data_IF_239060201712
#
_entry.id   IF_239060201712
#
_cell.length_a   1.000
_cell.length_b   1.000
_cell.length_c   1.000
_cell.angle_alpha   90.00
_cell.angle_beta   90.00
_cell.angle_gamma   90.00
#
_symmetry.space_group_name_H-M   'P 1'
#
loop_
_entity.id
_entity.type
_entity.pdbx_description
1 polymer ?
#
# COMPACT_ATOMS: atom_id res chain seq x y z
N UNK A 1 12.11 -26.44 -15.65
CA UNK A 1 11.38 -25.65 -15.51
C UNK A 1 10.98 -24.52 -16.80
N UNK A 2 10.47 -24.87 -17.58
CA UNK A 2 10.09 -24.32 -18.64
C UNK A 2 8.86 -24.53 -19.26
N UNK A 3 7.51 -23.95 -18.63
CA UNK A 3 6.04 -24.03 -19.55
C UNK A 3 5.97 -23.63 -20.27
N UNK A 4 7.30 -22.73 -21.12
CA UNK A 4 6.99 -22.19 -22.12
C UNK A 4 6.43 -20.74 -22.22
N UNK A 5 5.61 -20.52 -21.10
CA UNK A 5 4.27 -19.34 -20.88
C UNK A 5 5.58 -17.99 -20.40
N UNK A 6 5.37 -17.07 -21.07
CA UNK A 6 6.51 -15.90 -20.61
C UNK A 6 6.27 -15.03 -19.49
N UNK A 7 4.66 -15.09 -19.09
CA UNK A 7 4.07 -14.63 -18.24
C UNK A 7 4.75 -15.39 -16.47
N UNK A 8 4.76 -16.78 -16.88
CA UNK A 8 4.88 -17.76 -15.94
C UNK A 8 6.35 -17.29 -15.18
N UNK A 9 7.21 -17.16 -16.15
CA UNK A 9 8.69 -17.43 -16.46
C UNK A 9 8.45 -15.95 -15.33
N UNK A 10 8.53 -14.40 -15.60
CA UNK A 10 8.25 -13.55 -14.96
C UNK A 10 7.57 -13.55 -13.57
N UNK A 11 6.91 -14.37 -13.40
CA UNK A 11 6.18 -14.63 -12.36
C UNK A 11 7.30 -15.09 -11.22
N UNK A 12 7.43 -16.40 -11.40
CA UNK A 12 8.67 -16.97 -10.92
C UNK A 12 10.09 -15.93 -10.43
N UNK A 13 10.31 -15.48 -11.39
CA UNK A 13 11.69 -14.25 -11.35
C UNK A 13 10.96 -13.58 -9.98
N UNK A 14 10.13 -12.81 -10.32
CA UNK A 14 9.63 -11.36 -9.13
C UNK A 14 9.60 -13.03 -8.12
N UNK A 15 8.64 -13.94 -8.25
CA UNK A 15 8.47 -14.81 -6.56
C UNK A 15 10.20 -14.98 -5.92
N UNK A 16 11.39 -15.42 -6.82
CA UNK A 16 12.19 -15.85 -6.39
C UNK A 16 13.12 -14.49 -5.95
N UNK A 17 12.98 -12.72 -6.66
CA UNK A 17 13.27 -12.10 -5.92
C UNK A 17 13.02 -11.48 -4.76
N UNK A 18 11.97 -11.44 -4.40
CA UNK A 18 11.09 -11.28 -3.56
C UNK A 18 11.02 -12.52 -2.10
N UNK A 19 11.52 -13.54 -2.27
CA UNK A 19 11.64 -14.92 -1.24
C UNK A 19 12.20 -15.11 -0.19
N UNK A 20 13.39 -13.68 -0.06
CA UNK A 20 13.65 -13.27 1.60
C UNK A 20 13.20 -12.74 2.25
N UNK A 21 12.27 -12.33 2.03
CA UNK A 21 11.16 -11.28 2.52
C UNK A 21 9.59 -12.26 2.46
N UNK A 22 9.25 -12.68 1.99
CA UNK A 22 8.58 -14.36 2.05
C UNK A 22 8.45 -15.18 2.86
N UNK A 23 10.05 -15.55 2.95
CA UNK A 23 10.85 -15.90 3.86
C UNK A 23 10.13 -15.69 5.58
N UNK A 24 11.09 -14.49 5.68
CA UNK A 24 10.83 -13.68 6.91
C UNK A 24 9.49 -13.25 7.52
N UNK A 25 8.53 -13.22 6.66
CA UNK A 25 6.95 -13.49 7.09
C UNK A 25 7.03 -14.53 7.66
N UNK A 26 7.10 -15.49 8.12
CA UNK A 26 7.11 -17.15 8.94
C UNK A 26 7.80 -16.69 10.02
N UNK A 27 8.88 -16.27 10.32
CA UNK A 27 9.70 -15.48 11.28
C UNK A 27 8.88 -14.32 12.41
N UNK A 28 8.31 -13.95 11.56
CA UNK A 28 8.01 -12.12 11.92
C UNK A 28 6.65 -12.17 11.30
N UNK A 29 5.30 -12.35 11.37
CA UNK A 29 4.20 -12.39 11.23
C UNK A 29 3.65 -10.67 10.70
N UNK A 30 4.69 -9.97 10.22
CA UNK A 30 3.94 -8.28 9.58
C UNK A 30 2.68 -8.62 8.44
N UNK A 31 1.77 -7.88 9.45
CA UNK A 31 0.69 -7.85 8.05
C UNK A 31 1.05 -6.25 7.07
N UNK A 32 0.17 -6.72 6.07
CA UNK A 32 0.41 -5.47 4.69
C UNK A 32 -0.99 -4.32 5.44
N UNK A 33 -1.96 -5.72 5.58
CA UNK A 33 -3.23 -4.89 5.94
C UNK A 33 -3.20 -3.12 6.27
N UNK A 34 -2.65 -3.04 7.62
CA UNK A 34 -3.07 -1.25 8.63
C UNK A 34 -1.75 -0.40 7.02
N UNK A 35 -1.20 -0.88 6.38
CA UNK A 35 -0.30 0.06 5.67
C UNK A 35 -1.41 0.31 4.48
N UNK A 36 -1.97 -1.32 4.11
CA UNK A 36 -2.78 -0.96 2.55
C UNK A 36 -3.97 -0.36 3.25
N UNK A 37 -4.42 -0.26 4.36
CA UNK A 37 -5.56 0.80 5.00
C UNK A 37 -5.29 2.24 4.79
N UNK A 38 -4.01 2.46 5.18
CA UNK A 38 -2.86 3.87 5.47
C UNK A 38 -3.21 4.56 3.32
N UNK A 39 -2.77 3.83 2.87
CA UNK A 39 -2.78 4.13 1.57
C UNK A 39 -4.18 4.33 1.15
N UNK A 40 -4.89 3.72 1.53
CA UNK A 40 -6.67 3.85 0.73
C UNK A 40 -7.16 4.94 1.47
N UNK A 41 -6.62 5.19 2.63
CA UNK A 41 -7.32 6.42 3.48
C UNK A 41 -6.60 7.35 2.58
N UNK A 42 -5.72 7.76 2.17
CA UNK A 42 -4.41 8.81 1.58
C UNK A 42 -4.97 8.75 0.01
N UNK A 43 -5.36 7.70 -0.53
CA UNK A 43 -5.61 8.42 -1.73
C UNK A 43 -7.11 8.11 -1.56
N UNK A 44 -8.29 8.30 -0.88
CA UNK A 44 -9.31 9.11 -1.07
C UNK A 44 -9.29 10.50 -0.53
N UNK A 45 -8.85 11.12 0.51
CA UNK A 45 -8.45 12.22 0.87
C UNK A 45 -8.34 12.85 -0.18
N UNK A 46 -6.66 12.58 -1.16
CA UNK A 46 -6.37 13.18 -2.58
C UNK A 46 -7.52 13.18 -3.35
N UNK A 47 -8.28 12.18 -3.37
CA UNK A 47 -9.41 12.28 -4.54
C UNK A 47 -10.83 13.57 -4.22
N UNK A 48 -10.70 13.68 -2.72
CA UNK A 48 -12.02 14.62 -2.20
C UNK A 48 -11.46 16.15 -2.67
N UNK A 49 -10.13 16.31 -2.23
CA UNK A 49 -9.70 17.52 -2.27
C UNK A 49 -9.20 18.02 -3.55
N UNK A 50 -9.53 16.53 -5.06
CA UNK A 50 -9.23 17.51 -6.25
C UNK A 50 -7.83 17.62 -6.46
N UNK A 51 -6.65 16.77 -5.88
CA UNK A 51 -5.45 16.98 -5.85
C UNK A 51 -4.83 18.25 -4.78
N UNK A 52 -3.92 18.02 -4.50
CA UNK A 52 -3.53 19.24 -3.59
C UNK A 52 -1.98 20.06 -4.40
N UNK A 53 -2.13 21.58 -4.31
CA UNK A 53 -1.08 22.16 -5.07
C UNK A 53 0.34 22.86 -4.06
N UNK A 54 -0.23 22.16 -2.66
CA UNK A 54 0.72 22.56 -1.62
C UNK A 54 1.15 21.16 -1.52
N UNK A 55 2.16 20.57 -1.40
CA UNK A 55 3.12 19.18 -0.74
C UNK A 55 3.41 19.10 0.59
N UNK A 56 3.87 20.26 0.99
CA UNK A 56 3.99 20.38 2.40
C UNK A 56 2.88 20.24 3.26
N UNK A 57 1.68 20.95 2.48
CA UNK A 57 -0.15 20.87 3.42
C UNK A 57 -0.15 19.10 3.16
N UNK A 58 0.04 18.76 2.40
CA UNK A 58 -0.08 17.01 1.98
C UNK A 58 -0.12 16.39 3.16
N UNK A 59 1.81 16.40 2.97
CA UNK A 59 2.33 15.92 4.20
C UNK A 59 2.08 16.14 5.63
N UNK A 60 1.62 17.30 6.07
CA UNK A 60 0.92 17.75 7.39
C UNK A 60 -0.67 16.94 7.26
N UNK A 61 -1.07 16.68 6.34
CA UNK A 61 -2.69 16.03 6.07
C UNK A 61 -2.54 14.38 6.17
N UNK A 62 -1.41 14.02 5.87
CA UNK A 62 -0.98 12.66 5.62
C UNK A 62 -0.87 12.49 7.26
N UNK A 63 0.32 13.55 8.09
CA UNK A 63 0.55 12.98 9.51
C UNK A 63 -0.93 13.03 10.26
N UNK A 64 -1.78 14.33 10.18
CA UNK A 64 -2.97 14.36 10.53
C UNK A 64 -3.85 13.04 10.34
N UNK A 65 -3.80 12.05 9.50
CA UNK A 65 -4.93 10.94 8.86
C UNK A 65 -5.10 10.66 9.78
N UNK A 66 -4.73 10.17 11.39
CA UNK A 66 -4.92 9.24 12.20
C UNK A 66 -6.25 9.89 12.94
N UNK A 67 -6.39 11.12 12.95
CA UNK A 67 -7.10 12.06 13.92
C UNK A 67 -8.75 12.11 12.91
N UNK A 68 -8.91 11.65 11.63
CA UNK A 68 -10.03 12.01 10.76
C UNK A 68 -10.80 10.99 10.82
N UNK A 69 -11.57 11.19 12.04
CA UNK A 69 -13.36 10.10 11.86
C UNK A 69 -13.90 10.54 10.84
N UNK A 70 -14.01 9.37 10.46
CA UNK A 70 -15.63 9.26 9.83
C UNK A 70 -16.67 9.81 10.66
N UNK A 71 -17.18 10.74 10.43
CA UNK A 71 -18.39 11.12 10.84
C UNK A 71 -19.26 10.76 9.98
N UNK A 72 -20.05 9.72 10.02
CA UNK A 72 -21.09 9.49 9.26
C UNK A 72 -22.32 10.57 9.58
N UNK A 73 -22.34 11.61 9.06
CA UNK A 73 -23.68 12.36 9.11
C UNK A 73 -24.68 11.92 8.29
N UNK A 74 -25.31 11.34 8.27
CA UNK A 74 -26.97 11.64 7.66
C UNK A 74 -27.92 12.52 8.22
#
# INVERSE_FOLDING_TARGET
WNSGIPMLSKFADTLMAHRTGILAYYDHTISTRPLEGTNNKIKTMKRQAYGFRDMDFFKLKIKAIHQTRYALVG
#
